data_IF_744963404450
#
_entry.id   IF_744963404450
#
_cell.length_a   1.000
_cell.length_b   1.000
_cell.length_c   1.000
_cell.angle_alpha   90.00
_cell.angle_beta   90.00
_cell.angle_gamma   90.00
#
_symmetry.space_group_name_H-M   'P 1'
#
loop_
_entity.id
_entity.type
_entity.pdbx_description
1 polymer ?
#
# COMPACT_ATOMS: atom_id res chain seq x y z
N UNK A 1 -9.59 9.82 -0.96
CA UNK A 1 -8.34 9.22 -0.95
C UNK A 1 -8.22 8.79 -3.00
N UNK A 2 -7.61 9.19 -3.62
CA UNK A 2 -7.15 9.53 -4.64
C UNK A 2 -5.87 8.44 -5.03
N UNK A 3 -5.63 7.88 -5.55
CA UNK A 3 -4.88 6.66 -6.34
C UNK A 3 -4.15 6.80 -7.81
N UNK A 4 -3.30 6.56 -7.98
CA UNK A 4 -2.74 6.75 -9.43
C UNK A 4 -1.47 5.68 -9.69
N UNK A 5 -0.95 5.26 -10.53
CA UNK A 5 0.34 4.43 -11.12
C UNK A 5 1.26 5.41 -12.14
N UNK A 6 2.75 5.24 -11.09
CA UNK A 6 4.19 5.75 -11.70
C UNK A 6 4.70 4.79 -12.49
N UNK A 7 4.55 3.35 -12.42
CA UNK A 7 5.73 2.36 -12.65
C UNK A 7 6.30 2.35 -13.72
N UNK A 8 7.49 2.03 -13.63
CA UNK A 8 8.49 1.84 -14.55
C UNK A 8 7.57 1.29 -16.18
N UNK A 9 8.25 2.22 -17.32
CA UNK A 9 7.19 1.47 -18.52
C UNK A 9 7.97 0.14 -18.83
N UNK A 10 9.05 0.11 -18.13
CA UNK A 10 9.59 -1.73 -18.68
C UNK A 10 9.01 -2.62 -17.21
N UNK A 11 8.03 -2.45 -16.87
CA UNK A 11 7.03 -3.24 -16.21
C UNK A 11 6.25 -3.34 -16.36
N UNK A 12 5.67 -4.92 -15.90
CA UNK A 12 4.50 -5.25 -16.50
C UNK A 12 3.22 -5.82 -15.50
N UNK A 13 3.52 -5.22 -13.63
CA UNK A 13 2.92 -5.48 -12.73
C UNK A 13 1.11 -5.34 -13.41
N UNK A 14 1.25 -3.88 -13.38
CA UNK A 14 -0.10 -3.39 -13.74
C UNK A 14 -0.97 -4.15 -14.79
N UNK A 15 -0.20 -5.22 -15.91
CA UNK A 15 -0.63 -5.61 -16.78
C UNK A 15 -1.73 -6.97 -16.05
N UNK A 16 -0.87 -7.74 -15.06
CA UNK A 16 -1.71 -8.81 -13.88
C UNK A 16 -2.48 -8.22 -13.03
N UNK A 17 -2.14 -6.80 -12.50
CA UNK A 17 -3.24 -6.54 -11.24
C UNK A 17 -4.07 -5.14 -11.64
N UNK A 18 -4.67 -4.66 -12.91
CA UNK A 18 -5.43 -3.94 -13.03
C UNK A 18 -5.85 -3.22 -12.10
N UNK A 19 -6.50 -3.76 -11.31
CA UNK A 19 -7.47 -3.24 -10.12
C UNK A 19 -6.29 -2.98 -8.67
N UNK A 20 -5.41 -3.52 -8.90
CA UNK A 20 -4.70 -3.10 -7.40
C UNK A 20 -4.55 -1.17 -6.55
N UNK A 21 -5.29 -0.62 -7.80
CA UNK A 21 -5.16 0.79 -7.18
C UNK A 21 -6.24 1.28 -6.64
N UNK A 22 -7.43 0.72 -6.98
CA UNK A 22 -8.78 0.59 -6.45
C UNK A 22 -8.84 -0.08 -5.58
N UNK A 23 -8.28 -1.45 -5.29
CA UNK A 23 -7.60 -2.18 -3.73
C UNK A 23 -6.98 -1.44 -3.01
N UNK A 24 -5.89 -0.89 -2.53
CA UNK A 24 -5.32 -0.08 -2.08
C UNK A 24 -6.48 1.06 -1.76
N UNK A 25 -7.19 1.99 -2.62
CA UNK A 25 -8.04 2.90 -2.33
C UNK A 25 -8.75 2.18 -1.62
N UNK A 26 -9.49 1.04 -1.67
CA UNK A 26 -10.73 0.76 -0.92
C UNK A 26 -10.03 0.60 0.18
N UNK A 27 -9.05 -0.49 1.20
CA UNK A 27 -8.45 -0.89 1.88
C UNK A 27 -8.01 0.40 2.39
N UNK A 28 -7.24 1.50 2.64
CA UNK A 28 -6.91 2.66 2.93
C UNK A 28 -8.06 3.54 3.57
N UNK A 29 -9.42 3.39 2.56
CA UNK A 29 -10.60 4.23 3.23
C UNK A 29 -11.02 3.30 4.43
N UNK A 30 -11.06 2.05 4.34
CA UNK A 30 -11.78 1.16 5.71
C UNK A 30 -11.09 1.39 6.72
N UNK A 31 -9.66 2.30 7.11
CA UNK A 31 -8.67 2.58 7.76
C UNK A 31 -8.57 4.36 8.13
N UNK A 32 -8.69 4.76 7.39
CA UNK A 32 -8.94 6.46 7.68
C UNK A 32 -10.26 6.52 7.65
N UNK A 33 -11.12 6.81 8.57
CA UNK A 33 -12.11 7.39 8.94
C UNK A 33 -12.37 9.08 8.72
N UNK A 34 -12.53 9.12 7.36
CA UNK A 34 -13.06 10.65 6.91
C UNK A 34 -14.73 10.97 7.67
N UNK A 35 -14.33 12.11 7.97
CA UNK A 35 -15.49 12.95 8.36
C UNK A 35 -16.58 13.32 7.08
N UNK A 36 -17.52 13.83 7.37
CA UNK A 36 -18.53 14.43 6.03
C UNK A 36 -18.27 15.62 6.14
N UNK A 37 -17.95 16.24 6.71
CA UNK A 37 -18.26 17.75 7.09
C UNK A 37 -16.98 18.32 6.08
N UNK A 38 -16.38 17.91 5.10
CA UNK A 38 -14.94 18.44 4.31
C UNK A 38 -13.94 19.14 5.07
N UNK A 39 -13.34 18.52 6.00
CA UNK A 39 -12.31 19.29 7.18
C UNK A 39 -11.52 17.95 6.94
N UNK A 40 -11.81 17.06 6.38
CA UNK A 40 -10.48 15.87 6.02
C UNK A 40 -9.18 15.84 5.19
N UNK A 41 -8.06 15.76 5.50
CA UNK A 41 -7.19 15.67 4.26
C UNK A 41 -7.17 14.43 3.17
N UNK A 42 -6.70 15.57 2.96
CA UNK A 42 -6.65 14.75 0.72
C UNK A 42 -5.40 13.42 0.87
N UNK A 43 -5.79 12.19 0.93
CA UNK A 43 -4.26 11.00 0.63
C UNK A 43 -4.64 10.74 -0.79
N UNK A 44 -3.64 11.38 -1.61
CA UNK A 44 -2.99 10.94 -2.70
C UNK A 44 -1.89 9.88 -2.71
N UNK A 45 -2.36 8.03 -3.35
CA UNK A 45 -1.13 7.62 -3.26
C UNK A 45 -1.01 7.27 -4.98
N UNK A 46 0.30 6.92 -4.74
CA UNK A 46 1.34 7.15 -6.34
C UNK A 46 2.15 5.73 -6.37
N UNK A 47 1.67 4.58 -6.67
CA UNK A 47 2.05 3.69 -6.80
C UNK A 47 3.60 3.30 -7.61
N UNK A 48 4.46 3.03 -7.38
CA UNK A 48 6.08 3.44 -7.87
C UNK A 48 6.39 1.73 -8.63
N UNK A 49 6.26 0.85 -7.41
CA UNK A 49 6.83 -0.82 -7.62
C UNK A 49 6.03 -1.58 -7.38
N UNK A 50 5.78 -2.77 -8.05
CA UNK A 50 5.18 -4.17 -7.89
C UNK A 50 6.66 -5.05 -8.88
N UNK A 51 6.89 -5.69 -8.04
CA UNK A 51 8.07 -6.72 -8.11
C UNK A 51 8.05 -7.65 -7.75
N UNK A 52 8.59 -8.95 -7.95
CA UNK A 52 9.03 -9.99 -7.45
C UNK A 52 10.69 -9.74 -7.21
N UNK A 53 10.71 -9.93 -5.83
CA UNK A 53 12.63 -10.54 -5.70
C UNK A 53 13.24 -9.31 -6.25
N UNK A 54 13.09 -7.99 -6.52
CA UNK A 54 13.35 -6.80 -6.98
C UNK A 54 13.01 -6.45 -8.52
N UNK A 55 12.52 -8.10 -9.53
CA UNK A 55 12.37 -7.86 -10.38
C UNK A 55 11.04 -6.92 -10.46
N UNK A 56 11.12 -6.32 -11.51
CA UNK A 56 9.68 -5.61 -12.03
C UNK A 56 9.00 -5.99 -13.32
N UNK A 57 9.89 -6.83 -14.10
CA UNK A 57 9.30 -7.81 -14.54
C UNK A 57 8.65 -9.34 -14.35
N UNK A 58 7.53 -9.44 -14.00
CA UNK A 58 6.85 -10.50 -12.73
C UNK A 58 7.40 -11.34 -14.05
N UNK A 59 6.76 -12.94 -13.76
CA UNK A 59 6.81 -14.19 -14.50
C UNK A 59 5.63 -14.29 -14.74
N UNK A 60 4.82 -15.61 -15.71
CA UNK A 60 3.55 -16.05 -15.97
C UNK A 60 2.75 -16.66 -14.46
N UNK A 61 3.71 -16.70 -13.44
CA UNK A 61 2.51 -16.97 -12.27
C UNK A 61 2.23 -15.73 -11.78
N UNK A 62 2.40 -14.26 -12.54
CA UNK A 62 2.22 -13.09 -11.89
C UNK A 62 2.54 -12.75 -10.36
N UNK A 63 3.04 -14.05 -9.79
CA UNK A 63 3.76 -13.39 -8.41
C UNK A 63 4.35 -12.40 -8.13
N UNK A 64 3.87 -11.37 -7.19
CA UNK A 64 4.77 -10.51 -6.70
C UNK A 64 5.13 -10.76 -5.19
N UNK A 65 5.90 -10.07 -4.53
CA UNK A 65 6.28 -9.87 -2.93
C UNK A 65 7.19 -8.39 -2.68
N UNK A 66 6.50 -7.69 -3.45
CA UNK A 66 6.84 -5.87 -2.94
C UNK A 66 6.18 -5.52 -3.60
N UNK A 67 5.98 -3.91 -2.88
CA UNK A 67 4.72 -3.07 -3.33
C UNK A 67 5.62 -1.98 -2.85
N UNK A 68 5.83 -0.90 -3.77
CA UNK A 68 6.33 0.24 -3.15
C UNK A 68 5.51 1.89 -4.02
N UNK A 69 5.22 2.63 -3.15
CA UNK A 69 4.59 3.99 -3.55
C UNK A 69 5.00 5.03 -2.74
N UNK A 70 4.67 6.52 -3.16
CA UNK A 70 4.32 7.53 -2.19
C UNK A 70 3.34 7.70 -1.77
N UNK A 71 2.99 7.76 -0.77
CA UNK A 71 1.67 9.17 0.03
C UNK A 71 1.72 10.26 -0.26
N UNK A 72 0.85 10.89 -0.24
CA UNK A 72 1.07 12.29 0.13
C UNK A 72 -0.31 12.53 0.54
N UNK A 73 -0.25 13.46 1.45
CA UNK A 73 -1.62 13.85 2.32
C UNK A 73 -1.18 15.39 2.45
N UNK A 74 -2.32 15.89 2.12
CA UNK A 74 -2.74 17.13 2.12
C UNK A 74 -4.13 17.68 3.03
N UNK A 75 -3.96 19.30 3.42
CA UNK A 75 -4.93 19.70 3.95
C UNK A 75 -6.06 19.90 3.03
N UNK A 76 -7.21 19.71 3.30
CA UNK A 76 -8.29 20.29 1.75
C UNK A 76 -8.67 21.67 1.59
N UNK A 77 -7.63 22.23 2.19
CA UNK A 77 -7.99 23.70 1.79
C UNK A 77 -6.29 24.32 0.88
N UNK A 78 -5.75 23.09 0.78
CA UNK A 78 -4.20 23.30 0.49
C UNK A 78 -3.13 24.17 1.03
N UNK A 79 -3.59 25.05 2.14
CA UNK A 79 -2.79 26.06 2.70
C UNK A 79 -1.50 25.80 3.62
N UNK A 80 -1.72 24.49 3.85
CA UNK A 80 -0.84 23.29 5.36
C UNK A 80 0.18 22.86 3.80
N UNK A 81 1.44 22.76 4.26
CA UNK A 81 2.33 21.53 3.52
C UNK A 81 2.20 20.43 4.60
N UNK A 82 1.33 19.40 3.37
CA UNK A 82 1.49 18.17 3.94
C UNK A 82 2.54 17.33 4.18
N UNK A 83 2.17 16.57 4.38
CA UNK A 83 3.17 15.21 4.69
C UNK A 83 3.04 14.23 3.86
N UNK A 84 4.47 14.37 2.94
CA UNK A 84 4.89 13.29 1.78
C UNK A 84 5.87 12.29 2.68
N UNK A 85 5.33 11.34 2.13
CA UNK A 85 6.86 9.22 2.51
C UNK A 85 6.07 8.65 1.90
N UNK A 86 7.33 7.11 1.69
CA UNK A 86 7.64 6.66 1.04
C UNK A 86 7.09 5.49 1.87
N UNK A 87 6.41 4.60 1.34
CA UNK A 87 5.69 3.51 1.60
C UNK A 87 6.56 2.13 0.76
N UNK A 88 6.96 1.44 1.71
CA UNK A 88 7.91 0.03 0.86
C UNK A 88 7.45 -0.83 1.43
N UNK A 89 6.62 -1.64 0.99
CA UNK A 89 6.37 -3.07 1.93
C UNK A 89 6.80 -4.36 1.33
N UNK A 90 7.30 -5.27 1.77
CA UNK A 90 7.91 -6.78 1.14
C UNK A 90 7.11 -7.95 2.26
N UNK A 91 7.02 -8.93 1.49
CA UNK A 91 6.02 -10.08 2.05
C UNK A 91 7.35 -11.08 1.69
N UNK A 92 7.64 -11.97 2.85
CA UNK A 92 7.70 -13.76 2.66
C UNK A 92 6.99 -14.50 3.63
N UNK A 93 7.47 -15.77 2.61
CA UNK A 93 6.49 -17.15 3.32
C UNK A 93 7.79 -17.35 4.91
N UNK A 94 7.52 -17.34 6.18
CA UNK A 94 8.12 -17.67 6.71
C UNK A 94 9.00 -19.51 7.02
N UNK A 95 9.84 -19.71 6.78
CA UNK A 95 11.00 -21.07 6.78
C UNK A 95 10.20 -22.06 8.12
N UNK A 96 9.03 -22.39 8.33
CA UNK A 96 8.57 -23.44 9.46
C UNK A 96 8.29 -24.71 8.97
N UNK A 97 9.27 -25.38 10.05
CA UNK A 97 8.84 -26.81 10.02
C UNK A 97 7.29 -26.84 10.55
N UNK A 98 6.94 -27.62 9.95
CA UNK A 98 5.64 -28.12 10.73
C UNK A 98 5.80 -29.21 11.26
N UNK A 99 5.24 -29.23 12.67
CA UNK A 99 5.17 -30.29 13.90
C UNK A 99 5.26 -31.59 13.03
N UNK A 100 5.57 -32.76 14.09
CA UNK A 100 5.03 -34.23 13.62
C UNK A 100 3.53 -34.39 13.34
N UNK A 101 3.26 -34.54 12.36
CA UNK A 101 1.57 -35.46 11.98
C UNK A 101 0.51 -33.82 11.66
N UNK A 102 1.46 -32.53 11.35
CA UNK A 102 1.02 -31.17 10.52
C UNK A 102 1.19 -31.33 9.16
N UNK A 103 0.60 -30.52 8.37
CA UNK A 103 0.59 -30.62 6.78
C UNK A 103 1.08 -29.44 7.07
N UNK A 104 2.27 -28.52 6.55
CA UNK A 104 2.07 -27.71 5.90
C UNK A 104 1.63 -26.60 4.79
N UNK A 105 0.93 -25.69 5.30
CA UNK A 105 0.44 -24.97 3.97
C UNK A 105 0.86 -23.73 3.42
N UNK A 106 1.80 -23.88 2.56
CA UNK A 106 2.07 -22.60 1.77
C UNK A 106 1.27 -21.69 1.57
N UNK A 107 1.52 -19.89 2.30
CA UNK A 107 0.64 -18.88 1.72
C UNK A 107 0.76 -19.09 0.16
N UNK A 108 -1.17 -18.83 -0.34
CA UNK A 108 -0.67 -18.49 -1.70
C UNK A 108 -0.57 -17.35 -2.49
N UNK A 109 -0.61 -16.55 -3.64
CA UNK A 109 -0.36 -15.66 -4.27
C UNK A 109 -0.98 -14.46 -3.67
N UNK A 110 -2.58 -15.32 -3.22
CA UNK A 110 -3.87 -14.26 -3.24
C UNK A 110 -3.64 -13.58 -1.85
N UNK A 111 -2.91 -14.88 -0.55
CA UNK A 111 -2.88 -14.36 0.73
C UNK A 111 -0.86 -13.14 0.55
N UNK A 112 -0.22 -13.45 -0.30
CA UNK A 112 0.92 -12.30 -0.28
C UNK A 112 0.31 -11.42 -1.02
N UNK A 113 -0.86 -10.82 -1.73
CA UNK A 113 -1.47 -9.70 -2.66
C UNK A 113 -2.36 -9.31 -1.44
N UNK A 114 -3.20 -10.06 -0.47
CA UNK A 114 -4.18 -9.40 0.56
C UNK A 114 -3.35 -8.80 1.77
N UNK A 115 -1.98 -9.28 2.23
CA UNK A 115 -1.07 -8.62 3.28
C UNK A 115 -0.28 -7.87 2.73
N UNK A 116 -0.18 -7.77 1.19
CA UNK A 116 0.55 -6.42 0.93
C UNK A 116 -0.41 -5.14 1.24
N UNK A 117 -1.73 -5.56 0.10
CA UNK A 117 -2.37 -4.31 0.02
C UNK A 117 -2.76 -3.93 1.39
N UNK A 118 -3.44 -4.84 2.95
CA UNK A 118 -3.68 -4.66 4.01
C UNK A 118 -2.30 -4.15 4.90
N UNK A 119 -1.36 -4.36 4.67
CA UNK A 119 -0.03 -3.84 5.41
C UNK A 119 0.13 -2.03 4.83
N UNK A 120 0.47 -1.90 3.42
CA UNK A 120 0.00 -0.79 2.77
C UNK A 120 -0.56 0.28 3.25
N UNK A 121 -2.30 -0.50 3.32
CA UNK A 121 -3.22 0.81 4.28
C UNK A 121 -2.83 0.87 5.63
N UNK A 122 -2.24 -0.16 6.59
CA UNK A 122 -2.16 -0.07 7.83
C UNK A 122 -0.86 1.27 7.78
N UNK A 123 0.19 1.14 6.85
CA UNK A 123 1.20 2.28 6.67
C UNK A 123 0.81 3.48 6.32
N UNK A 124 -0.05 3.12 5.65
CA UNK A 124 -0.76 4.80 5.40
C UNK A 124 -1.63 5.39 6.73
N UNK A 125 -2.34 4.29 7.16
CA UNK A 125 -3.60 4.90 8.47
C UNK A 125 -2.10 5.37 9.96
N UNK A 126 -0.84 4.99 9.77
CA UNK A 126 -0.12 5.00 10.63
C UNK A 126 0.35 6.54 10.62
N UNK A 127 0.92 6.63 9.90
CA UNK A 127 1.35 8.11 8.77
C UNK A 127 0.25 8.90 9.03
N UNK A 128 -0.60 8.80 8.31
CA UNK A 128 -2.11 9.48 9.26
C UNK A 128 -2.37 9.95 10.55
N UNK A 129 -1.87 9.52 11.75
CA UNK A 129 -1.62 9.57 12.80
C UNK A 129 -0.91 10.36 13.14
N UNK A 130 0.27 10.20 12.61
CA UNK A 130 1.62 11.29 12.85
C UNK A 130 1.00 13.08 12.00
N UNK A 131 -0.11 13.49 11.33
CA UNK A 131 -0.63 14.61 10.89
C UNK A 131 -1.84 14.38 11.75
N UNK A 132 -2.11 16.08 12.02
CA UNK A 132 -3.56 16.97 12.91
C UNK A 132 -4.31 16.55 11.38
N UNK A 133 -5.72 16.63 11.95
CA UNK A 133 -7.02 16.83 10.84
C UNK A 133 -6.43 17.96 10.00
N UNK A 134 -5.89 18.96 10.02
CA UNK A 134 -5.55 20.13 8.90
C UNK A 134 -4.36 19.38 8.03
N UNK A 135 -3.86 18.26 8.11
CA UNK A 135 -2.82 17.85 7.58
C UNK A 135 -1.29 17.63 8.10
N UNK A 136 -1.12 18.75 8.73
CA UNK A 136 0.06 19.13 9.27
C UNK A 136 1.05 18.22 10.60
N UNK A 137 2.36 17.46 10.84
CA UNK A 137 3.06 16.95 11.58
C UNK A 137 2.26 17.00 13.03
N UNK A 138 2.28 16.18 13.28
CA UNK A 138 1.79 16.72 15.43
C UNK A 138 3.35 16.36 16.02
N UNK A 139 3.78 17.48 16.46
CA UNK A 139 4.82 16.80 17.55
C UNK A 139 4.88 16.06 18.53
N UNK A 140 5.99 15.36 18.71
CA UNK A 140 5.62 14.05 19.73
C UNK A 140 5.67 14.42 21.43
#
# INVERSE_FOLDING_TARGET
VESSVSASTESNGMDFYPDLEEDLRAEVAQRVPLSSDGADPQIKIDIRKIALNGSTMLPDSKEFNQLEGVVDITSPTGENAGLSFPVMISAYSGDEIAPEGYVNVQPTETEFYVALVSTFADVVAEGLANVNTAGSPVDP
#
